data_IF_885594377743
#
_entry.id   IF_885594377743
#
_cell.length_a   1.000
_cell.length_b   1.000
_cell.length_c   1.000
_cell.angle_alpha   90.00
_cell.angle_beta   90.00
_cell.angle_gamma   90.00
#
_symmetry.space_group_name_H-M   'P 1'
#
loop_
_entity.id
_entity.type
_entity.pdbx_description
1 polymer ?
#
# COMPACT_ATOMS: atom_id res chain seq x y z
N UNK A 1 3.56 -8.32 -20.72
CA UNK A 1 4.81 -8.84 -19.83
C UNK A 1 5.59 -7.58 -19.87
N UNK A 2 6.33 -7.02 -20.94
CA UNK A 2 6.98 -5.98 -21.04
C UNK A 2 6.88 -5.00 -19.97
N UNK A 3 5.88 -3.72 -20.04
CA UNK A 3 5.25 -2.93 -19.03
C UNK A 3 5.83 -3.43 -17.80
N UNK A 4 4.96 -4.48 -17.11
CA UNK A 4 5.27 -5.16 -15.90
C UNK A 4 6.63 -4.94 -15.49
N UNK A 5 7.19 -5.69 -16.57
CA UNK A 5 9.21 -6.54 -15.97
C UNK A 5 9.39 -4.77 -15.97
N UNK A 6 9.64 -3.89 -17.00
CA UNK A 6 10.08 -2.43 -16.56
C UNK A 6 9.80 -1.97 -15.30
N UNK A 7 8.91 -1.84 -15.16
CA UNK A 7 7.94 -1.60 -13.83
C UNK A 7 8.26 -2.25 -12.48
N UNK A 8 8.63 -2.98 -12.24
CA UNK A 8 9.28 -3.98 -11.12
C UNK A 8 11.01 -3.88 -11.28
N UNK A 9 12.03 -3.72 -12.35
CA UNK A 9 13.34 -3.56 -12.36
C UNK A 9 13.45 -2.06 -11.91
N UNK A 10 12.60 -1.11 -12.45
CA UNK A 10 12.41 0.41 -11.95
C UNK A 10 12.11 0.45 -10.88
N UNK A 11 11.21 -0.28 -9.69
CA UNK A 11 11.47 -0.30 -8.50
C UNK A 11 12.25 -1.08 -7.68
N UNK A 12 12.76 -1.97 -8.35
CA UNK A 12 14.27 -2.56 -7.80
C UNK A 12 15.44 -1.28 -7.64
N UNK A 13 15.76 -0.89 -9.32
CA UNK A 13 17.06 -0.34 -9.47
C UNK A 13 16.59 1.02 -8.68
N UNK A 14 15.46 1.63 -8.14
CA UNK A 14 15.22 3.02 -7.68
C UNK A 14 15.05 3.17 -5.86
N UNK A 15 14.72 1.78 -6.09
CA UNK A 15 14.38 1.24 -4.53
C UNK A 15 16.17 0.74 -3.56
N UNK A 16 16.93 0.29 -4.27
CA UNK A 16 18.78 0.50 -4.32
C UNK A 16 19.19 1.67 -4.69
N UNK A 17 19.40 2.30 -5.54
CA UNK A 17 19.59 3.64 -5.84
C UNK A 17 19.38 4.71 -5.27
N UNK A 18 18.00 5.13 -4.96
CA UNK A 18 17.87 6.61 -4.45
C UNK A 18 17.93 6.38 -2.99
N UNK A 19 18.62 7.53 -2.27
CA UNK A 19 18.80 7.57 -0.95
C UNK A 19 17.39 7.26 -0.42
N UNK A 20 17.71 7.07 1.12
CA UNK A 20 16.83 6.16 2.00
C UNK A 20 17.11 6.54 3.64
N UNK A 21 16.20 6.87 4.67
CA UNK A 21 16.37 6.83 5.26
C UNK A 21 16.33 4.93 6.25
N UNK A 22 17.16 4.43 6.42
CA UNK A 22 17.19 3.21 6.70
C UNK A 22 17.00 2.93 8.22
N UNK A 23 15.91 2.39 8.28
CA UNK A 23 14.83 2.00 9.18
C UNK A 23 15.10 0.77 9.96
N UNK A 24 15.63 0.71 11.07
CA UNK A 24 15.59 -1.06 11.86
C UNK A 24 14.11 -1.42 12.28
N UNK A 25 14.07 -2.27 11.58
CA UNK A 25 12.95 -3.68 11.72
C UNK A 25 12.83 -3.68 12.86
N UNK A 26 11.46 -4.63 13.59
CA UNK A 26 11.08 -5.35 14.85
C UNK A 26 12.47 -6.22 15.10
N UNK A 27 13.21 -6.78 16.16
CA UNK A 27 14.00 -7.71 16.87
C UNK A 27 13.07 -8.76 16.75
N UNK A 28 13.79 -9.72 15.97
CA UNK A 28 13.48 -11.05 15.42
C UNK A 28 13.65 -12.19 16.79
N UNK A 29 12.50 -13.47 16.53
CA UNK A 29 13.19 -14.14 17.82
C UNK A 29 15.13 -14.57 18.13
N UNK A 30 15.53 -14.36 17.20
CA UNK A 30 16.84 -15.25 17.01
C UNK A 30 17.78 -14.11 17.78
N UNK A 31 16.83 -12.78 17.84
CA UNK A 31 18.12 -10.87 18.36
C UNK A 31 18.27 -10.61 16.79
N UNK A 32 18.36 -11.32 15.71
CA UNK A 32 18.36 -10.51 14.58
C UNK A 32 17.83 -9.63 14.30
N UNK A 33 17.91 -8.59 13.34
CA UNK A 33 17.21 -7.26 12.83
C UNK A 33 17.03 -7.45 11.36
N UNK A 34 15.64 -7.09 10.61
CA UNK A 34 16.24 -6.49 9.13
C UNK A 34 15.91 -5.05 9.16
N UNK A 35 16.75 -4.11 8.47
CA UNK A 35 16.89 -3.21 7.85
C UNK A 35 16.60 -2.84 6.59
N UNK A 36 15.39 -1.93 6.35
CA UNK A 36 14.46 -1.25 5.14
C UNK A 36 14.45 0.33 5.07
N UNK A 37 15.22 0.35 3.97
CA UNK A 37 15.67 1.55 3.47
C UNK A 37 14.02 2.28 3.08
N UNK A 38 13.75 3.13 3.49
CA UNK A 38 12.64 3.83 3.45
C UNK A 38 12.66 4.98 2.24
N UNK A 39 12.93 5.20 0.96
CA UNK A 39 12.49 6.17 -0.21
C UNK A 39 11.48 5.81 -1.16
N UNK A 40 9.96 5.44 -0.84
CA UNK A 40 9.44 4.95 -1.48
C UNK A 40 9.10 6.25 -1.74
N UNK A 41 8.63 7.29 -1.28
CA UNK A 41 8.10 8.44 -1.54
C UNK A 41 9.11 9.69 -3.08
N UNK A 42 10.83 9.05 -2.22
CA UNK A 42 11.28 9.10 -4.09
C UNK A 42 11.57 8.71 -5.17
N UNK A 43 10.84 7.14 -4.60
CA UNK A 43 11.12 6.48 -5.91
C UNK A 43 9.49 6.87 -6.81
N UNK A 44 8.19 7.12 -5.85
CA UNK A 44 7.17 7.40 -6.89
C UNK A 44 7.19 8.92 -7.64
N UNK A 45 8.07 9.54 -7.18
CA UNK A 45 8.21 10.97 -7.51
C UNK A 45 9.03 11.21 -8.63
N UNK A 46 9.95 10.05 -8.60
CA UNK A 46 11.15 10.42 -9.52
C UNK A 46 9.85 9.54 -11.00
N UNK A 47 9.35 8.16 -10.37
CA UNK A 47 8.41 7.54 -11.55
C UNK A 47 7.47 8.21 -12.51
N UNK A 48 6.67 8.98 -11.45
CA UNK A 48 6.01 10.08 -11.67
C UNK A 48 6.32 11.35 -12.62
N UNK A 49 7.37 11.58 -12.81
CA UNK A 49 8.43 12.17 -13.43
C UNK A 49 9.08 11.91 -14.86
N UNK A 50 9.52 10.77 -14.82
CA UNK A 50 9.87 9.89 -16.06
C UNK A 50 8.40 9.63 -17.23
N UNK A 51 7.63 9.38 -16.24
CA UNK A 51 5.89 9.13 -16.84
C UNK A 51 5.77 10.46 -17.51
N UNK A 52 6.07 11.15 -16.87
CA UNK A 52 5.50 12.66 -17.57
C UNK A 52 6.32 13.04 -18.70
N UNK A 53 7.34 13.03 -18.49
CA UNK A 53 8.53 13.25 -19.85
C UNK A 53 8.06 12.58 -20.85
N UNK A 54 8.29 11.57 -20.49
CA UNK A 54 7.67 10.35 -21.75
C UNK A 54 6.47 10.39 -21.94
N UNK A 55 5.59 10.97 -21.34
CA UNK A 55 4.48 11.33 -21.94
C UNK A 55 4.48 12.90 -22.98
N UNK A 56 5.17 13.80 -22.51
CA UNK A 56 5.50 14.97 -22.90
C UNK A 56 6.26 14.74 -24.37
N UNK A 57 7.00 14.50 -24.09
CA UNK A 57 8.05 13.47 -25.33
C UNK A 57 7.17 13.06 -26.61
N UNK A 58 5.85 12.16 -26.17
CA UNK A 58 5.04 11.31 -26.96
C UNK A 58 5.48 10.05 -27.20
N UNK A 59 6.16 9.53 -26.15
CA UNK A 59 7.24 8.16 -26.23
C UNK A 59 6.10 7.12 -25.51
N UNK A 60 4.94 7.49 -24.51
CA UNK A 60 3.95 6.38 -24.19
C UNK A 60 3.03 7.57 -23.92
N UNK A 61 1.78 6.87 -24.30
CA UNK A 61 0.50 7.51 -24.15
C UNK A 61 -0.18 7.53 -22.51
N UNK A 62 -0.69 8.63 -22.14
CA UNK A 62 -0.61 8.54 -20.65
C UNK A 62 -2.08 7.33 -20.28
N UNK A 63 -2.94 7.22 -21.09
CA UNK A 63 -4.18 6.14 -20.93
C UNK A 63 -3.31 4.50 -21.01
N UNK A 64 -2.14 4.36 -21.39
CA UNK A 64 -1.92 3.57 -21.66
C UNK A 64 -2.29 1.90 -20.52
N UNK A 65 -1.67 2.58 -19.28
CA UNK A 65 -2.62 1.63 -17.67
C UNK A 65 -3.45 1.12 -17.88
N UNK A 66 -4.29 2.09 -18.50
CA UNK A 66 -5.79 2.18 -18.48
C UNK A 66 -6.42 1.47 -19.45
N UNK A 67 -5.72 1.26 -20.88
CA UNK A 67 -6.24 0.50 -21.90
C UNK A 67 -5.71 -0.87 -21.75
N UNK A 68 -4.40 -1.29 -21.62
CA UNK A 68 -3.79 -2.56 -21.07
C UNK A 68 -4.60 -2.97 -19.69
N UNK A 69 -5.65 -2.21 -19.02
CA UNK A 69 -5.90 -2.77 -17.90
C UNK A 69 -5.72 -4.72 -17.73
N UNK A 70 -6.37 -5.30 -18.56
CA UNK A 70 -7.08 -6.76 -18.53
C UNK A 70 -5.59 -7.20 -18.98
N UNK A 71 -4.83 -7.15 -19.54
CA UNK A 71 -3.48 -7.76 -19.93
C UNK A 71 -2.96 -7.76 -18.95
N UNK A 72 -2.87 -6.50 -18.27
CA UNK A 72 -1.63 -6.18 -17.04
C UNK A 72 -2.57 -6.97 -15.82
N UNK A 73 -3.69 -7.15 -15.96
CA UNK A 73 -4.22 -7.79 -14.58
C UNK A 73 -3.79 -9.36 -14.39
N UNK A 74 -3.75 -9.72 -16.01
CA UNK A 74 -3.37 -11.46 -16.38
C UNK A 74 -2.05 -11.21 -16.21
N UNK A 75 -1.07 -11.08 -16.68
CA UNK A 75 -0.01 -10.60 -16.12
C UNK A 75 0.99 -10.50 -15.03
N UNK A 76 0.27 -9.57 -14.03
CA UNK A 76 0.43 -9.52 -12.42
C UNK A 76 -0.40 -11.03 -12.07
N UNK A 77 -1.45 -11.33 -12.82
CA UNK A 77 -1.75 -12.52 -11.62
C UNK A 77 -0.81 -13.88 -12.24
N UNK A 78 -0.19 -14.26 -13.00
CA UNK A 78 0.54 -15.17 -13.72
C UNK A 78 1.73 -14.77 -12.60
N UNK A 79 2.80 -13.53 -12.87
CA UNK A 79 3.76 -13.45 -12.02
C UNK A 79 3.23 -13.77 -10.51
N UNK A 80 2.09 -13.46 -9.63
CA UNK A 80 1.85 -13.56 -8.16
C UNK A 80 2.05 -15.39 -8.02
N UNK A 81 1.58 -16.11 -9.10
CA UNK A 81 1.26 -17.94 -9.19
C UNK A 81 3.14 -17.96 -9.51
N UNK A 82 3.47 -17.94 -10.53
CA UNK A 82 4.98 -18.14 -10.15
C UNK A 82 6.17 -17.67 -9.36
N UNK A 83 5.50 -16.58 -9.04
CA UNK A 83 6.64 -16.13 -7.65
C UNK A 83 6.74 -16.51 -6.49
N UNK A 84 5.30 -17.07 -6.51
CA UNK A 84 4.91 -17.52 -4.71
C UNK A 84 5.52 -19.30 -4.61
N UNK A 85 5.40 -19.75 -6.26
CA UNK A 85 5.83 -21.07 -6.93
C UNK A 85 7.42 -20.86 -6.76
N UNK A 86 8.37 -20.12 -6.64
CA UNK A 86 9.89 -19.89 -6.63
C UNK A 86 9.73 -19.71 -5.30
N UNK A 87 9.12 -19.00 -4.55
CA UNK A 87 9.58 -18.34 -2.74
C UNK A 87 9.10 -19.92 -2.32
N UNK A 88 8.06 -20.46 -2.56
CA UNK A 88 8.25 -22.34 -2.08
C UNK A 88 9.20 -22.80 -2.35
N UNK A 89 9.56 -23.39 -3.57
CA UNK A 89 10.54 -23.85 -3.99
C UNK A 89 12.23 -23.23 -3.49
N UNK A 90 12.61 -21.96 -3.38
CA UNK A 90 13.78 -21.48 -2.83
C UNK A 90 13.82 -21.80 -1.22
N UNK A 91 12.75 -21.57 -0.58
CA UNK A 91 12.39 -21.99 0.71
C UNK A 91 12.56 -23.41 1.61
N UNK A 92 11.83 -24.54 0.80
CA UNK A 92 12.29 -26.05 0.36
C UNK A 92 14.13 -25.94 0.30
N UNK A 93 13.95 -25.41 -0.22
CA UNK A 93 15.61 -25.77 -0.66
C UNK A 93 16.62 -24.70 0.55
N UNK A 94 16.50 -23.98 0.92
CA UNK A 94 16.85 -23.32 2.30
C UNK A 94 17.23 -23.77 3.32
N UNK A 95 18.70 -23.72 3.51
CA UNK A 95 19.57 -24.25 5.10
C UNK A 95 19.37 -23.31 5.77
N UNK A 96 18.81 -22.04 5.65
CA UNK A 96 19.19 -20.97 6.37
C UNK A 96 18.27 -21.13 7.95
N UNK A 97 19.24 -20.93 9.06
CA UNK A 97 18.23 -21.16 10.35
C UNK A 97 17.71 -19.84 11.20
N UNK A 98 18.67 -18.44 10.27
CA UNK A 98 17.80 -17.25 10.33
C UNK A 98 16.27 -17.16 11.08
N UNK A 99 15.83 -16.44 12.12
CA UNK A 99 14.06 -16.26 12.27
C UNK A 99 13.43 -15.98 10.20
N UNK A 100 13.88 -15.29 9.83
CA UNK A 100 13.52 -14.50 8.89
C UNK A 100 13.10 -15.72 7.51
N UNK A 101 14.58 -16.34 7.82
CA UNK A 101 14.74 -17.42 5.78
C UNK A 101 14.40 -18.75 6.59
N UNK A 102 14.30 -19.27 8.14
CA UNK A 102 13.61 -20.32 8.88
C UNK A 102 12.54 -20.95 7.73
N UNK A 103 12.70 -22.22 7.35
CA UNK A 103 11.14 -22.66 6.77
C UNK A 103 10.41 -23.64 7.34
N UNK A 104 9.15 -23.19 7.29
CA UNK A 104 8.04 -23.77 8.36
C UNK A 104 6.72 -24.11 7.89
N UNK A 105 7.19 -25.44 7.62
CA UNK A 105 6.67 -26.27 6.83
C UNK A 105 5.53 -27.24 7.30
N UNK A 106 3.99 -27.57 6.44
CA UNK A 106 3.19 -27.67 7.65
C UNK A 106 2.24 -29.39 6.74
N UNK A 107 3.28 -30.16 5.70
CA UNK A 107 3.03 -30.68 4.75
C UNK A 107 2.03 -30.84 3.98
N UNK A 108 1.14 -29.66 3.92
CA UNK A 108 0.47 -29.46 2.94
C UNK A 108 0.69 -28.11 2.07
N UNK A 109 0.87 -29.04 0.39
CA UNK A 109 1.45 -27.89 -0.28
C UNK A 109 0.62 -26.42 -0.39
N UNK A 110 -0.79 -27.03 -0.21
CA UNK A 110 -1.60 -25.74 -0.55
C UNK A 110 -1.41 -24.54 0.49
N UNK A 111 -1.81 -25.42 1.61
CA UNK A 111 -1.90 -24.51 2.96
C UNK A 111 0.09 -23.53 2.59
N UNK A 112 1.04 -24.22 2.86
CA UNK A 112 2.47 -23.77 2.28
C UNK A 112 2.23 -22.73 1.10
N UNK A 113 2.16 -23.23 0.39
CA UNK A 113 1.82 -21.94 -0.81
C UNK A 113 0.96 -21.01 -0.58
N UNK A 114 0.22 -21.45 -0.09
CA UNK A 114 -1.09 -19.84 0.32
C UNK A 114 -0.37 -19.03 1.43
N UNK A 115 0.01 -19.47 2.45
CA UNK A 115 0.21 -18.79 3.64
C UNK A 115 1.99 -18.61 3.54
N UNK A 116 2.67 -19.06 2.71
CA UNK A 116 4.41 -18.90 2.48
C UNK A 116 5.08 -19.95 4.00
N UNK A 117 6.47 -20.37 3.53
CA UNK A 117 6.56 -20.95 4.68
C UNK A 117 8.03 -20.23 5.07
N UNK A 118 8.60 -19.59 4.62
CA UNK A 118 9.44 -18.09 5.09
C UNK A 118 9.11 -16.60 5.19
N UNK A 119 9.29 -16.29 6.86
CA UNK A 119 9.04 -14.93 7.25
C UNK A 119 9.08 -14.12 6.31
N UNK A 120 10.29 -13.83 6.01
CA UNK A 120 10.90 -12.68 4.91
C UNK A 120 11.91 -12.98 4.02
N UNK A 121 11.90 -13.36 2.99
CA UNK A 121 12.30 -13.85 2.01
C UNK A 121 13.14 -12.73 1.17
N UNK A 122 14.50 -12.79 1.31
CA UNK A 122 15.49 -11.42 1.04
C UNK A 122 15.69 -12.06 -0.70
N UNK A 123 16.11 -10.90 -1.47
CA UNK A 123 16.67 -11.12 -2.77
C UNK A 123 17.84 -9.79 -2.86
N UNK A 124 19.35 -9.62 -2.85
CA UNK A 124 20.28 -9.20 -3.09
C UNK A 124 19.87 -7.78 -1.98
N UNK A 125 19.45 -8.04 -0.67
CA UNK A 125 19.68 -7.37 0.25
C UNK A 125 18.27 -6.40 0.15
N UNK A 126 17.14 -6.94 -0.85
CA UNK A 126 16.04 -6.08 -0.39
C UNK A 126 15.13 -7.47 0.35
N UNK A 127 14.04 -6.61 0.71
CA UNK A 127 12.81 -7.52 1.60
C UNK A 127 11.95 -7.31 0.68
N UNK A 128 11.42 -8.96 0.17
CA UNK A 128 10.43 -9.09 -0.44
C UNK A 128 9.28 -8.70 -0.70
N UNK A 129 8.99 -8.77 0.99
CA UNK A 129 7.25 -7.98 1.14
C UNK A 129 7.53 -6.58 1.65
N UNK A 130 8.41 -6.07 1.78
CA UNK A 130 8.47 -4.59 1.70
C UNK A 130 8.12 -4.18 0.02
N UNK A 131 9.31 -4.99 -0.86
CA UNK A 131 9.11 -4.39 -1.88
C UNK A 131 7.80 -4.29 -2.67
N UNK A 132 7.10 -5.66 -2.71
CA UNK A 132 6.09 -5.88 -2.72
C UNK A 132 4.91 -5.27 -2.72
N UNK A 133 4.51 -4.48 -1.15
CA UNK A 133 3.36 -3.51 -0.78
C UNK A 133 3.63 -2.52 -1.68
N UNK A 134 4.99 -1.98 -1.57
CA UNK A 134 6.01 -0.87 -1.91
C UNK A 134 5.15 -0.52 -3.80
N UNK A 135 5.41 -1.99 -4.19
CA UNK A 135 4.96 -2.09 -5.75
C UNK A 135 3.62 -2.03 -6.14
N UNK A 136 2.51 -2.52 -5.17
CA UNK A 136 1.39 -2.51 -5.05
C UNK A 136 0.47 -0.87 -4.70
N UNK A 137 1.19 -0.27 -4.20
CA UNK A 137 0.67 0.85 -4.02
C UNK A 137 1.10 1.93 -5.04
N UNK A 138 2.25 2.18 -5.20
CA UNK A 138 2.84 2.83 -6.77
C UNK A 138 1.98 2.34 -7.58
N UNK A 139 1.69 1.10 -7.90
CA UNK A 139 0.93 0.59 -8.95
C UNK A 139 -0.61 1.18 -9.27
N UNK A 140 -0.96 0.73 -7.89
CA UNK A 140 -2.75 1.58 -7.44
C UNK A 140 -2.79 2.80 -7.88
N UNK A 141 -1.43 3.65 -7.44
CA UNK A 141 -1.57 5.32 -8.00
C UNK A 141 -1.01 5.34 -9.73
N UNK A 142 -0.61 4.64 -10.26
CA UNK A 142 -0.14 4.75 -11.94
C UNK A 142 -1.83 4.36 -12.72
N UNK A 143 -1.99 3.31 -11.92
CA UNK A 143 -3.67 2.86 -12.42
C UNK A 143 -4.23 3.88 -12.73
N UNK A 144 -4.57 4.82 -11.31
CA UNK A 144 -5.48 5.66 -10.99
C UNK A 144 -5.23 7.10 -12.41
N UNK A 145 -3.94 7.11 -11.73
CA UNK A 145 -2.99 8.60 -13.18
C UNK A 145 -4.08 8.37 -14.43
N UNK A 146 -3.29 6.89 -15.01
CA UNK A 146 -3.38 6.46 -16.15
C UNK A 146 -5.71 6.54 -16.88
N UNK A 147 -5.98 6.17 -15.85
CA UNK A 147 -7.54 6.29 -15.87
C UNK A 147 -7.93 7.92 -15.75
N UNK A 148 -7.52 8.56 -14.77
CA UNK A 148 -7.65 10.16 -15.03
C UNK A 148 -7.35 10.55 -16.56
N UNK A 149 -6.25 10.40 -17.11
CA UNK A 149 -5.75 10.82 -18.26
C UNK A 149 -6.70 10.22 -19.15
N UNK A 150 -7.02 8.99 -19.31
CA UNK A 150 -8.25 8.40 -20.47
C UNK A 150 -9.40 9.54 -20.29
N UNK A 151 -10.04 9.24 -19.12
CA UNK A 151 -11.10 10.00 -18.22
C UNK A 151 -11.13 11.64 -19.48
N UNK A 152 -10.21 12.28 -18.77
CA UNK A 152 -9.51 13.25 -19.44
C UNK A 152 -9.60 13.52 -21.30
N UNK A 153 -8.94 12.10 -21.81
CA UNK A 153 -8.74 12.21 -23.28
C UNK A 153 -10.50 12.48 -23.94
N UNK A 154 -11.27 11.63 -22.85
CA UNK A 154 -12.55 11.28 -23.68
C UNK A 154 -13.50 12.54 -23.37
N UNK A 155 -13.41 12.77 -22.45
CA UNK A 155 -14.61 13.90 -21.83
C UNK A 155 -13.88 15.45 -22.19
N UNK A 156 -12.87 15.58 -22.35
CA UNK A 156 -12.30 17.19 -22.21
C UNK A 156 -12.11 18.05 -21.21
N UNK A 157 -12.53 16.67 -19.98
CA UNK A 157 -12.58 17.43 -18.47
C UNK A 157 -12.94 16.24 -17.81
N UNK A 158 -12.44 16.11 -16.16
CA UNK A 158 -12.77 15.35 -15.23
C UNK A 158 -13.72 16.02 -14.41
N UNK A 159 -15.10 15.27 -14.57
CA UNK A 159 -16.17 15.35 -13.51
C UNK A 159 -15.80 15.29 -11.86
N UNK A 160 -16.84 16.08 -11.57
CA UNK A 160 -16.66 15.98 -10.07
C UNK A 160 -16.40 15.04 -9.32
N UNK A 161 -16.88 13.80 -9.58
CA UNK A 161 -16.75 12.26 -9.20
C UNK A 161 -15.67 12.05 -9.14
N UNK A 162 -14.75 11.80 -10.71
CA UNK A 162 -13.82 11.34 -10.62
C UNK A 162 -12.95 12.57 -10.15
N UNK A 163 -12.79 13.68 -10.07
CA UNK A 163 -12.20 14.73 -9.53
C UNK A 163 -11.89 14.46 -7.64
N UNK A 164 -13.02 14.10 -7.48
CA UNK A 164 -13.03 13.43 -6.21
C UNK A 164 -12.32 11.95 -5.39
N UNK A 165 -12.81 10.54 -6.58
CA UNK A 165 -11.93 9.92 -5.98
C UNK A 165 -10.57 10.14 -6.53
N UNK A 166 -9.64 10.79 -7.74
CA UNK A 166 -8.57 10.83 -7.77
C UNK A 166 -8.08 11.56 -7.00
N UNK A 167 -8.25 12.83 -5.83
CA UNK A 167 -7.26 13.18 -5.05
C UNK A 167 -7.62 12.47 -3.99
N UNK A 168 -8.83 11.56 -3.46
CA UNK A 168 -8.73 11.24 -2.39
C UNK A 168 -7.76 9.95 -2.08
N UNK A 169 -7.41 8.78 -3.32
CA UNK A 169 -6.36 8.08 -3.80
C UNK A 169 -5.15 8.33 -3.63
N UNK A 170 -4.87 9.39 -4.40
CA UNK A 170 -3.38 10.62 -4.37
C UNK A 170 -3.60 10.71 -2.98
N UNK A 171 -4.22 11.48 -2.45
CA UNK A 171 -3.73 11.66 -0.42
C UNK A 171 -3.66 10.53 0.45
N UNK A 172 -4.03 9.38 0.19
CA UNK A 172 -3.94 8.43 0.85
C UNK A 172 -2.52 7.51 0.15
N UNK A 173 -1.93 8.02 -0.71
CA UNK A 173 -1.04 6.98 -1.33
C UNK A 173 0.01 8.52 -0.86
N UNK A 174 -0.21 9.26 -1.12
CA UNK A 174 0.79 10.45 -0.72
C UNK A 174 1.15 9.77 0.90
N UNK A 175 -0.12 10.03 1.62
CA UNK A 175 0.35 9.56 3.28
C UNK A 175 0.87 8.61 3.63
N UNK A 176 0.23 7.08 2.92
CA UNK A 176 1.18 5.91 3.32
C UNK A 176 2.90 6.17 2.68
N UNK A 177 3.24 6.79 1.43
CA UNK A 177 4.92 6.99 1.69
C UNK A 177 5.61 7.98 2.66
N UNK A 178 4.59 9.05 3.01
CA UNK A 178 4.90 10.32 3.50
C UNK A 178 5.81 9.26 5.47
N UNK A 179 4.50 8.03 5.72
CA UNK A 179 4.69 7.44 6.59
C UNK A 179 5.37 5.99 6.63
N UNK A 180 5.68 5.97 5.54
CA UNK A 180 6.51 4.36 5.24
C UNK A 180 7.12 3.40 6.21
N UNK A 181 7.96 4.54 7.18
CA UNK A 181 8.82 3.76 7.61
C UNK A 181 7.47 2.79 8.92
N UNK A 182 6.50 3.31 9.26
CA UNK A 182 5.11 2.57 9.90
C UNK A 182 5.42 0.97 9.60
N UNK A 183 5.03 0.86 8.20
CA UNK A 183 4.61 -0.34 7.73
C UNK A 183 5.68 -1.10 8.45
N UNK A 184 6.77 -0.78 8.37
CA UNK A 184 7.77 -2.08 8.48
C UNK A 184 7.34 -2.20 10.10
N UNK A 185 6.42 -2.30 10.73
CA UNK A 185 5.79 -2.88 11.99
C UNK A 185 4.41 -3.37 12.05
N UNK A 186 3.91 -3.21 10.59
CA UNK A 186 2.46 -4.13 10.40
C UNK A 186 2.63 -5.61 10.78
N UNK A 187 1.64 -6.37 10.85
CA UNK A 187 1.73 -7.64 10.65
C UNK A 187 2.21 -8.78 9.90
N UNK A 188 1.42 -8.46 8.80
CA UNK A 188 2.31 -8.56 7.35
C UNK A 188 3.75 -8.78 7.39
N UNK A 189 4.71 -7.51 7.57
CA UNK A 189 5.72 -7.46 7.82
C UNK A 189 6.44 -8.44 8.67
N UNK A 190 6.01 -8.48 10.31
CA UNK A 190 6.40 -8.95 11.69
C UNK A 190 6.26 -10.38 11.34
N UNK A 191 5.36 -10.98 11.06
CA UNK A 191 4.22 -12.25 11.64
C UNK A 191 4.08 -12.89 10.95
N UNK A 192 3.46 -12.55 9.29
CA UNK A 192 3.00 -12.98 8.35
C UNK A 192 4.26 -13.84 7.67
N UNK A 193 4.14 -15.32 6.83
CA UNK A 193 5.13 -15.62 6.13
C UNK A 193 4.38 -15.10 4.49
N UNK A 194 5.46 -14.68 3.69
CA UNK A 194 5.15 -14.81 2.42
C UNK A 194 5.06 -15.74 1.87
N UNK A 195 3.90 -16.08 1.50
CA UNK A 195 2.83 -17.24 0.64
C UNK A 195 1.93 -15.90 -0.92
N UNK A 196 1.73 -17.23 -1.54
CA UNK A 196 0.42 -16.20 -2.71
C UNK A 196 -0.25 -15.42 -1.98
N UNK A 197 -1.05 -15.75 -0.57
CA UNK A 197 -2.37 -14.77 0.08
C UNK A 197 -1.40 -13.03 -0.11
N UNK A 198 -0.52 -12.95 0.31
CA UNK A 198 0.41 -11.94 0.35
C UNK A 198 0.61 -11.48 -1.03
N UNK A 199 1.77 -11.79 -2.01
CA UNK A 199 1.91 -11.89 -3.29
C UNK A 199 0.58 -11.30 -4.53
N UNK A 200 -0.36 -11.92 -3.94
CA UNK A 200 -1.56 -11.46 -4.39
C UNK A 200 -1.97 -10.70 -4.24
N UNK A 201 -1.94 -10.09 -2.69
CA UNK A 201 -2.68 -9.36 -2.22
C UNK A 201 -2.34 -7.86 -2.26
N UNK A 202 -0.79 -7.56 -2.80
CA UNK A 202 0.08 -6.73 -2.96
C UNK A 202 0.27 -6.63 -4.57
N UNK A 203 0.20 -7.23 -5.21
CA UNK A 203 0.40 -6.95 -6.19
C UNK A 203 -0.97 -6.80 -7.67
N UNK A 204 -1.72 -7.63 -7.13
CA UNK A 204 -3.31 -7.63 -7.81
C UNK A 204 -4.08 -6.92 -7.27
N UNK A 205 -4.56 -7.99 -6.05
CA UNK A 205 -5.55 -7.52 -5.03
C UNK A 205 -5.66 -5.71 -5.02
N UNK A 206 -4.50 -4.79 -4.48
CA UNK A 206 -4.56 -3.63 -4.08
C UNK A 206 -4.04 -2.76 -5.62
N UNK A 207 -3.76 -2.77 -6.84
CA UNK A 207 -3.91 -2.15 -7.50
C UNK A 207 -5.22 -2.27 -8.39
N UNK A 208 -5.60 -3.21 -8.75
CA UNK A 208 -6.70 -4.05 -10.03
C UNK A 208 -7.97 -3.49 -8.81
N UNK A 209 -8.45 -3.90 -7.41
CA UNK A 209 -9.75 -3.71 -6.77
C UNK A 209 -9.79 -2.25 -6.24
N UNK A 210 -8.32 -2.01 -5.73
CA UNK A 210 -9.29 -0.14 -5.43
C UNK A 210 -8.90 0.86 -6.13
N UNK A 211 -8.53 0.31 -7.62
CA UNK A 211 -9.15 1.56 -8.71
C UNK A 211 -10.29 0.91 -9.42
N UNK A 212 -11.27 0.19 -8.84
CA UNK A 212 -12.80 -0.55 -9.65
C UNK A 212 -13.39 1.16 -9.77
N UNK A 213 -13.23 1.89 -8.86
CA UNK A 213 -14.29 3.09 -8.84
C UNK A 213 -13.94 4.24 -9.88
N UNK A 214 -12.54 4.41 -9.96
CA UNK A 214 -12.08 4.92 -10.88
C UNK A 214 -12.28 4.34 -12.38
N UNK A 215 -12.60 2.89 -12.62
CA UNK A 215 -12.43 2.57 -14.09
C UNK A 215 -14.39 2.11 -13.90
N UNK A 216 -15.20 2.35 -13.36
CA UNK A 216 -16.18 2.79 -13.35
C UNK A 216 -16.97 3.84 -13.72
N UNK A 217 -16.44 4.82 -12.83
CA UNK A 217 -16.39 6.45 -14.04
C UNK A 217 -16.06 6.81 -15.03
N UNK A 218 -15.19 5.29 -16.25
CA UNK A 218 -14.97 6.06 -17.34
C UNK A 218 -16.30 5.71 -17.97
N UNK A 219 -16.55 4.36 -17.38
CA UNK A 219 -17.78 4.22 -18.25
C UNK A 219 -19.39 4.64 -17.77
N UNK A 220 -19.28 5.55 -16.66
CA UNK A 220 -20.64 5.83 -16.20
C UNK A 220 -20.61 7.36 -15.26
N UNK A 221 -20.94 8.15 -16.25
CA UNK A 221 -21.44 9.42 -15.41
C UNK A 221 -22.16 9.80 -14.08
N UNK A 222 -21.46 9.76 -12.90
CA UNK A 222 -22.02 10.07 -11.54
C UNK A 222 -22.43 11.24 -11.22
N UNK A 223 -23.59 12.08 -11.68
CA UNK A 223 -24.30 13.56 -11.70
C UNK A 223 -24.67 13.27 -9.78
N UNK A 224 -23.02 13.87 -9.65
CA UNK A 224 -23.18 14.19 -7.71
C UNK A 224 -23.29 15.57 -7.51
N UNK A 225 -24.27 16.07 -6.92
CA UNK A 225 -24.92 17.15 -6.17
C UNK A 225 -24.36 17.79 -5.80
N UNK A 226 -23.39 19.18 -5.65
CA UNK A 226 -22.94 19.89 -5.02
C UNK A 226 -23.46 19.52 -3.18
N UNK A 227 -24.41 19.01 -2.60
CA UNK A 227 -24.39 18.94 -1.66
C UNK A 227 -23.49 17.03 -1.15
N UNK A 228 -24.11 16.49 -1.96
CA UNK A 228 -22.79 14.93 -1.88
C UNK A 228 -21.40 15.31 -1.72
N UNK A 229 -20.97 15.84 -2.86
CA UNK A 229 -19.77 16.35 -2.83
C UNK A 229 -18.74 16.69 -1.60
N UNK A 230 -19.59 17.80 -0.78
CA UNK A 230 -19.01 18.44 0.17
C UNK A 230 -19.24 17.18 1.70
N UNK A 231 -20.33 16.89 1.21
CA UNK A 231 -20.43 15.42 2.42
C UNK A 231 -19.52 14.67 2.36
N UNK A 232 -18.77 14.10 1.05
CA UNK A 232 -17.96 13.09 0.83
C UNK A 232 -16.67 13.68 1.42
N UNK A 233 -16.41 14.77 1.09
CA UNK A 233 -15.37 15.31 1.50
C UNK A 233 -15.20 15.79 2.96
N UNK A 234 -16.68 16.06 3.54
CA UNK A 234 -16.50 15.59 5.25
C UNK A 234 -16.04 14.49 5.66
N UNK A 235 -16.55 13.40 5.12
CA UNK A 235 -15.99 11.63 5.55
C UNK A 235 -14.69 11.63 4.92
N UNK A 236 -14.25 11.97 4.06
CA UNK A 236 -12.74 11.50 3.99
C UNK A 236 -11.78 12.74 5.09
N UNK A 237 -12.03 13.79 5.35
CA UNK A 237 -11.34 14.72 6.51
C UNK A 237 -11.57 13.63 7.91
N UNK A 238 -12.69 13.79 8.25
CA UNK A 238 -13.11 13.07 9.39
C UNK A 238 -12.05 11.51 9.31
N UNK A 239 -12.74 10.90 8.35
CA UNK A 239 -11.89 9.73 8.64
C UNK A 239 -10.04 9.77 8.48
N UNK A 240 -9.92 11.17 7.14
CA UNK A 240 -8.18 11.01 7.66
C UNK A 240 -7.93 11.53 9.10
N UNK A 241 -8.82 12.48 9.61
CA UNK A 241 -8.11 12.89 11.02
C UNK A 241 -8.12 11.76 12.15
N UNK A 242 -9.00 10.91 11.96
CA UNK A 242 -8.87 9.28 13.12
C UNK A 242 -8.17 8.70 12.84
N UNK A 243 -8.32 8.27 11.50
CA UNK A 243 -7.05 7.51 11.19
C UNK A 243 -5.89 8.06 11.82
N UNK A 244 -5.39 9.36 11.23
CA UNK A 244 -3.75 9.35 11.25
C UNK A 244 -3.63 9.24 13.00
N UNK A 245 -4.59 10.77 13.71
CA UNK A 245 -4.54 11.16 15.15
C UNK A 245 -4.64 9.61 15.85
N UNK A 246 -5.14 9.02 15.59
CA UNK A 246 -5.37 7.80 16.44
C UNK A 246 -3.84 7.15 16.49
N UNK A 247 -3.25 6.78 15.08
CA UNK A 247 -2.22 6.16 15.04
C UNK A 247 -0.61 7.42 15.18
N UNK A 248 -0.87 8.23 15.31
CA UNK A 248 0.09 9.55 16.06
C UNK A 248 0.31 9.26 17.26
N UNK A 249 -1.34 9.20 18.20
CA UNK A 249 -1.19 9.20 19.33
C UNK A 249 -0.41 7.88 19.86
N UNK A 250 -0.51 6.97 18.72
CA UNK A 250 -0.42 5.36 19.97
C UNK A 250 1.59 5.71 19.10
N UNK A 251 2.11 6.36 18.16
CA UNK A 251 3.31 6.35 18.11
C UNK A 251 4.00 7.32 19.08
N UNK A 252 3.61 8.14 19.79
CA UNK A 252 3.70 9.21 20.70
C UNK A 252 4.03 8.49 22.20
N UNK A 253 2.79 7.64 22.02
CA UNK A 253 2.53 7.19 23.42
C UNK A 253 3.56 5.93 23.90
N UNK A 254 3.88 5.07 22.76
CA UNK A 254 5.34 4.14 22.45
C UNK A 254 6.44 4.53 23.17
N UNK A 255 6.44 5.81 21.69
CA UNK A 255 8.04 6.22 22.05
C UNK A 255 8.61 7.00 23.65
N UNK A 256 6.97 8.01 24.44
CA UNK A 256 7.00 8.37 25.28
C UNK A 256 5.96 8.09 26.12
N UNK A 257 6.22 7.29 27.00
CA UNK A 257 4.21 6.91 28.09
C UNK A 257 4.02 7.87 28.92
N UNK A 258 5.03 9.29 29.00
CA UNK A 258 4.48 10.52 30.16
C UNK A 258 4.00 11.80 29.02
N UNK A 259 3.93 11.30 27.81
CA UNK A 259 3.47 12.43 26.61
C UNK A 259 1.92 12.45 27.10
N UNK A 260 1.60 13.90 27.28
CA UNK A 260 0.34 14.14 27.30
C UNK A 260 -0.67 13.62 25.98
N UNK A 261 -1.63 13.41 26.23
CA UNK A 261 -2.93 13.26 25.19
C UNK A 261 -3.93 13.90 25.34
N UNK A 262 -3.74 14.67 24.45
CA UNK A 262 -5.07 15.85 24.22
C UNK A 262 -4.86 16.64 25.52
N UNK A 263 -3.45 17.27 25.70
CA UNK A 263 -3.39 18.15 26.93
C UNK A 263 -3.76 17.54 28.29
N UNK A 264 -4.02 16.36 28.89
CA UNK A 264 -3.97 15.50 29.83
C UNK A 264 -2.98 14.22 30.29
N UNK A 265 -2.49 14.42 30.94
CA UNK A 265 -2.10 12.71 31.45
C UNK A 265 -2.38 11.43 30.62
N UNK A 266 -1.75 10.18 30.23
CA UNK A 266 -2.35 9.57 29.57
C UNK A 266 -2.50 8.56 30.74
N UNK A 267 -4.09 7.97 30.37
CA UNK A 267 -4.36 6.61 30.87
C UNK A 267 -4.02 5.45 30.56
N UNK A 268 -3.34 5.00 31.52
CA UNK A 268 -3.15 3.58 31.04
C UNK A 268 -3.48 2.31 31.75
N UNK A 269 -3.77 1.51 30.81
CA UNK A 269 -4.11 0.04 31.33
C UNK A 269 -3.28 -1.21 32.00
N UNK A 270 -2.55 -1.54 32.92
CA UNK A 270 -1.68 -2.13 33.05
C UNK A 270 -0.15 -1.97 32.31
N UNK A 271 -0.02 -0.70 32.51
CA UNK A 271 1.21 0.37 32.51
C UNK A 271 1.58 0.10 30.80
N UNK A 272 0.90 -0.56 30.07
CA UNK A 272 1.30 -0.98 28.40
C UNK A 272 0.39 -0.20 27.61
N UNK A 273 -0.94 -0.31 28.04
CA UNK A 273 -2.25 -0.31 27.19
C UNK A 273 -2.47 1.43 27.39
N UNK A 274 -2.73 2.09 26.36
CA UNK A 274 -2.83 3.44 25.81
C UNK A 274 -4.40 3.11 26.45
N UNK A 275 -5.63 4.43 27.42
CA UNK A 275 -6.82 4.03 27.50
C UNK A 275 -7.67 5.92 27.38
N UNK A 276 -6.88 6.50 26.75
CA UNK A 276 -6.88 7.69 26.71
C UNK A 276 -7.24 7.87 25.12
N UNK A 277 -7.67 9.23 24.90
CA UNK A 277 -7.48 9.80 23.64
C UNK A 277 -8.42 8.84 22.31
N UNK A 278 -8.23 8.68 21.79
CA UNK A 278 -9.18 8.07 20.59
C UNK A 278 -9.05 6.70 21.14
N UNK A 279 -7.72 6.24 21.65
CA UNK A 279 -7.80 4.62 22.28
C UNK A 279 -8.85 4.56 23.55
N UNK A 280 -8.78 5.83 24.29
CA UNK A 280 -10.31 5.66 25.61
C UNK A 280 -11.87 5.66 24.91
N UNK A 281 -11.40 6.19 23.34
CA UNK A 281 -13.15 6.12 23.01
C UNK A 281 -13.39 4.97 22.47
N UNK A 282 -12.97 3.82 21.44
CA UNK A 282 -12.35 2.86 21.26
C UNK A 282 -11.76 2.12 21.01
N UNK A 283 -11.25 0.99 21.20
CA UNK A 283 -10.07 0.14 20.76
C UNK A 283 -9.64 0.17 19.13
N UNK A 284 -10.38 0.00 18.80
CA UNK A 284 -10.01 0.21 17.14
C UNK A 284 -9.96 1.72 16.53
N UNK A 285 -10.47 2.81 16.96
CA UNK A 285 -10.89 4.23 15.99
C UNK A 285 -9.88 3.98 14.80
N UNK A 286 -8.69 3.87 14.65
CA UNK A 286 -7.59 4.27 13.49
C UNK A 286 -8.70 2.89 12.33
N UNK A 287 -9.04 1.93 12.71
CA UNK A 287 -10.24 1.05 11.60
C UNK A 287 -11.35 1.53 11.43
N UNK A 288 -12.31 2.58 12.08
CA UNK A 288 -12.81 2.97 12.16
C UNK A 288 -12.96 4.59 10.92
N UNK A 289 -11.56 4.91 11.52
CA UNK A 289 -11.36 5.83 10.02
C UNK A 289 -10.67 5.48 9.07
N UNK A 290 -9.89 4.62 8.73
CA UNK A 290 -9.66 3.22 7.56
C UNK A 290 -11.14 3.36 6.90
N UNK A 291 -12.04 2.81 7.52
CA UNK A 291 -13.50 2.65 6.82
C UNK A 291 -14.18 3.53 6.16
N UNK A 292 -14.30 4.98 7.18
CA UNK A 292 -14.23 6.22 6.50
C UNK A 292 -13.33 6.51 5.11
N UNK A 293 -12.40 6.99 5.16
CA UNK A 293 -11.60 6.99 3.91
C UNK A 293 -12.63 5.63 2.86
N UNK A 294 -12.27 4.11 3.26
CA UNK A 294 -12.53 3.44 2.15
C UNK A 294 -14.23 3.80 1.58
N UNK A 295 -15.19 4.18 2.45
CA UNK A 295 -16.13 4.51 2.19
C UNK A 295 -16.01 6.28 0.90
N UNK A 296 -15.15 6.92 1.06
CA UNK A 296 -15.32 8.42 0.52
C UNK A 296 -14.58 7.67 -1.13
N UNK A 297 -14.05 7.11 -1.08
CA UNK A 297 -13.58 6.45 -2.17
C UNK A 297 -14.64 5.86 -2.96
N UNK A 298 -15.41 5.43 -2.77
CA UNK A 298 -16.91 5.12 -3.29
C UNK A 298 -17.96 5.70 -3.49
N UNK A 299 -18.08 6.43 -2.76
CA UNK A 299 -19.34 7.72 -2.65
C UNK A 299 -19.37 8.50 -4.38
N UNK A 300 -18.11 8.68 -4.54
CA UNK A 300 -18.43 9.51 -6.13
C UNK A 300 -18.82 8.67 -7.09
N UNK A 301 -19.18 7.40 -7.04
CA UNK A 301 -19.64 6.15 -8.29
C UNK A 301 -21.13 6.19 -7.73
N UNK A 302 -21.50 7.11 -7.08
CA UNK A 302 -23.26 7.40 -6.63
C UNK A 302 -23.55 6.90 -5.33
N UNK A 303 -24.69 7.49 -5.45
CA UNK A 303 -25.36 6.97 -3.98
C UNK A 303 -26.35 6.35 -3.83
#
# INVERSE_FOLDING_TARGET
AGIVMAYFAYLALAGFLLPGRVIPGVLLSDKTRIYYRCNGFATLLLLITLLGISVAAGLLSPAVVADKGGELLSTTFIYSALMTLFLYISGRISQSTTTSLKPHVTKSFIHDWWFGIQLNPQFLGIDLKFFLVRAGMIGWLVINLSVAAKAFQQNGSLDVAMTLYQSFCLLYVMDYFWYEEYMTSTWDIIAENLGFMLVFGDLVWIPFTFSIQGRWLLTHKADITKAAAILNVLVFIIGYRVFRGSNKQKHIFKKDPKAHIWGEPPKVIGGKLLASGYWGIARHCNYLGDILLAFSFSLPCGA
#
